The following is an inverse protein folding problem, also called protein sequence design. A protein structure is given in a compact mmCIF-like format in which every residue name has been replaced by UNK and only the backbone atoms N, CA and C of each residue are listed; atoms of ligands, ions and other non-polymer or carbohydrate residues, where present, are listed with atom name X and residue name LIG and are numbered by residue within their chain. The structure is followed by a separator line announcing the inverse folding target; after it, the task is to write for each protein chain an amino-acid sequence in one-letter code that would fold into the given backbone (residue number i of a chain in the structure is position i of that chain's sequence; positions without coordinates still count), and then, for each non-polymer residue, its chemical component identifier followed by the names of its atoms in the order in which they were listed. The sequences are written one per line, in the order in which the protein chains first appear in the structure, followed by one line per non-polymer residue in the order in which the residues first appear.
data_IF_187081373488
#
_entry.id   IF_187081373488
#
_cell.length_a   1.000
_cell.length_b   1.000
_cell.length_c   1.000
_cell.angle_alpha   90.00
_cell.angle_beta   90.00
_cell.angle_gamma   90.00
#
_symmetry.space_group_name_H-M   'P 1'
#
loop_
_entity.id
_entity.type
_entity.pdbx_description
1 polymer ?
#
# COMPACT_ATOMS: atom_id res chain seq x y z
N UNK A 1 -5.66 -11.97 -1.05
CA UNK A 1 -4.96 -10.77 0.01
C UNK A 1 -3.87 -9.58 -0.34
N UNK A 2 -3.81 -9.23 -2.19
CA UNK A 2 -3.15 -8.09 -2.29
C UNK A 2 -4.91 -6.89 -2.26
N UNK A 3 -5.76 -7.25 -2.32
CA UNK A 3 -6.98 -6.63 -2.21
C UNK A 3 -7.23 -5.81 -1.00
N UNK A 4 -6.20 -6.55 0.06
CA UNK A 4 -6.29 -6.60 1.61
C UNK A 4 -5.60 -4.99 1.51
N UNK A 5 -4.61 -5.37 0.90
CA UNK A 5 -3.84 -4.29 1.10
C UNK A 5 -3.91 -2.81 0.59
N UNK A 6 -4.30 -3.21 -0.72
CA UNK A 6 -4.86 -2.02 -1.41
C UNK A 6 -6.07 -1.44 -0.76
N UNK A 7 -6.85 -1.73 -0.41
CA UNK A 7 -8.24 -1.15 0.98
C UNK A 7 -7.78 -0.58 1.80
N UNK A 8 -6.49 -1.41 2.49
CA UNK A 8 -5.99 -0.11 3.84
C UNK A 8 -5.34 0.90 3.20
N UNK A 9 -4.68 0.85 2.01
CA UNK A 9 -3.85 1.84 1.60
C UNK A 9 -4.81 3.04 1.70
N UNK A 10 -6.31 2.75 0.64
CA UNK A 10 -7.19 3.33 0.12
C UNK A 10 -7.68 4.21 1.49
N UNK A 11 -7.55 3.05 2.41
CA UNK A 11 -8.48 4.01 3.73
C UNK A 11 -7.33 4.67 4.60
N UNK A 12 -6.10 4.58 4.28
CA UNK A 12 -5.14 5.25 4.73
C UNK A 12 -4.84 7.11 4.24
N UNK A 13 -5.15 6.94 2.63
CA UNK A 13 -5.27 8.44 2.38
C UNK A 13 -6.67 8.67 2.51
N UNK A 14 -7.43 8.08 2.10
CA UNK A 14 -9.04 8.59 3.07
C UNK A 14 -8.98 8.78 4.19
N UNK A 15 -7.90 9.25 5.08
CA UNK A 15 -8.00 9.46 6.92
C UNK A 15 -8.52 8.65 7.69
N UNK A 16 -9.50 7.23 6.96
CA UNK A 16 -9.88 6.30 7.86
C UNK A 16 -9.29 5.28 8.88
N UNK A 17 -7.97 5.19 8.26
CA UNK A 17 -7.29 4.44 9.07
C UNK A 17 -5.31 5.16 8.98
N UNK A 18 -5.09 5.37 10.01
CA UNK A 18 -3.61 5.55 9.96
C UNK A 18 -2.04 5.10 9.65
N UNK A 19 -2.71 3.77 9.91
CA UNK A 19 -1.36 2.76 9.12
C UNK A 19 -1.88 1.54 8.73
N UNK A 20 -1.00 1.06 7.91
CA UNK A 20 -0.83 -0.20 7.22
C UNK A 20 -0.16 -1.24 8.32
N UNK A 21 -0.75 -2.02 8.78
CA UNK A 21 0.03 -3.14 9.27
C UNK A 21 0.56 -4.33 8.60
N UNK A 22 1.97 -4.71 8.48
CA UNK A 22 2.33 -5.96 7.88
C UNK A 22 3.19 -7.08 8.25
N UNK A 23 3.08 -7.87 8.18
CA UNK A 23 3.42 -8.67 9.04
C UNK A 23 5.41 -9.09 8.58
N UNK A 24 5.62 -9.02 7.45
CA UNK A 24 6.97 -8.52 6.88
C UNK A 24 7.05 -8.11 5.38
N UNK A 25 7.89 -6.91 5.67
CA UNK A 25 7.98 -6.58 4.32
C UNK A 25 9.57 -6.74 2.83
N UNK A 26 10.09 -8.02 4.01
CA UNK A 26 10.90 -9.19 3.54
C UNK A 26 9.82 -10.05 2.40
N UNK A 27 8.70 -10.20 2.77
CA UNK A 27 7.98 -11.25 2.62
C UNK A 27 8.21 -10.81 0.72
N UNK A 28 8.51 -12.18 -0.08
CA UNK A 28 7.91 -12.17 -1.61
C UNK A 28 6.72 -12.84 -2.07
N UNK A 29 6.40 -11.91 -3.03
CA UNK A 29 5.24 -12.07 -3.60
C UNK A 29 5.20 -12.50 -5.21
N UNK A 30 4.48 -13.96 -5.52
CA UNK A 30 4.82 -13.68 -6.70
C UNK A 30 3.60 -14.41 -7.18
N UNK A 31 3.04 -13.74 -8.92
CA UNK A 31 2.15 -14.11 -9.21
C UNK A 31 2.25 -15.60 -10.05
N UNK A 32 0.94 -16.11 -10.55
CA UNK A 32 1.32 -17.54 -10.52
C UNK A 32 1.20 -18.01 -12.04
N UNK A 33 0.53 -16.43 -12.89
CA UNK A 33 0.53 -16.42 -13.81
C UNK A 33 2.20 -15.09 -14.54
N UNK A 34 2.95 -15.19 -13.52
CA UNK A 34 3.95 -13.91 -13.88
C UNK A 34 5.22 -14.58 -13.54
N UNK A 35 6.38 -14.11 -14.15
CA UNK A 35 7.56 -15.02 -14.03
C UNK A 35 8.60 -13.47 -13.09
N UNK A 36 7.76 -12.30 -12.66
CA UNK A 36 8.37 -11.55 -11.46
C UNK A 36 8.13 -11.42 -10.51
N UNK A 37 8.73 -11.49 -9.59
CA UNK A 37 8.78 -11.49 -8.19
C UNK A 37 8.55 -9.78 -7.82
N UNK A 38 7.85 -9.92 -6.63
CA UNK A 38 7.91 -8.12 -6.03
C UNK A 38 7.72 -8.45 -4.57
N UNK A 39 8.54 -7.67 -3.68
CA UNK A 39 8.79 -7.64 -1.97
C UNK A 39 7.18 -6.68 -2.11
N UNK A 40 6.64 -7.85 -0.96
CA UNK A 40 5.64 -6.73 -0.02
C UNK A 40 6.45 -4.70 0.03
N UNK A 41 7.37 -4.90 0.21
CA UNK A 41 8.31 -3.47 0.25
C UNK A 41 7.69 -2.62 -0.97
N UNK A 42 8.01 -3.29 -2.37
CA UNK A 42 7.94 -2.66 -3.54
C UNK A 42 6.53 -2.14 -3.72
N UNK A 43 5.98 -3.75 -3.57
CA UNK A 43 4.34 -3.36 -3.76
C UNK A 43 3.86 -2.58 -2.98
N UNK A 44 3.77 -2.09 -1.83
CA UNK A 44 3.53 -0.95 -0.96
C UNK A 44 3.96 0.15 -1.78
N UNK A 45 5.29 0.49 -1.86
CA UNK A 45 5.72 1.58 -2.39
C UNK A 45 4.63 2.10 -3.60
N UNK A 46 4.41 1.47 -4.47
CA UNK A 46 4.13 1.51 -5.93
C UNK A 46 2.76 1.64 -5.87
N UNK A 47 1.76 1.20 -4.69
CA UNK A 47 0.32 1.14 -4.38
C UNK A 47 0.31 2.64 -3.91
N UNK A 48 1.31 3.35 -2.82
CA UNK A 48 1.47 4.22 -2.24
C UNK A 48 1.42 5.41 -3.41
N UNK A 49 2.41 5.39 -4.15
CA UNK A 49 2.76 6.33 -5.43
C UNK A 49 1.51 6.62 -6.31
N UNK A 50 0.87 5.55 -6.92
CA UNK A 50 -0.17 5.68 -7.72
C UNK A 50 -1.09 6.55 -6.55
N UNK A 51 -1.53 6.46 -5.69
CA UNK A 51 -2.38 7.39 -5.01
C UNK A 51 -1.43 8.77 -5.49
N UNK A 52 -0.23 9.27 -5.34
CA UNK A 52 0.26 10.41 -5.12
C UNK A 52 0.34 10.70 -3.78
N UNK A 53 1.44 9.25 -3.42
CA UNK A 53 2.34 9.25 -1.55
C UNK A 53 3.14 9.23 -2.08
N UNK A 54 4.24 9.36 -1.38
CA UNK A 54 6.08 8.76 -1.66
C UNK A 54 5.90 8.38 -0.17
N UNK A 55 6.54 6.98 -0.20
CA UNK A 55 6.44 6.62 1.20
C UNK A 55 8.33 6.07 1.34
N UNK A 56 9.15 6.23 1.84
CA UNK A 56 10.02 5.52 2.50
C UNK A 56 10.21 4.90 3.21
N UNK A 57 11.22 3.79 3.37
CA UNK A 57 11.30 2.60 4.55
C UNK A 57 12.57 3.07 5.41
N UNK A 58 12.55 3.26 6.78
CA UNK A 58 13.38 3.45 7.56
C UNK A 58 13.40 2.29 8.45
N UNK A 59 14.57 2.17 9.17
CA UNK A 59 14.53 0.81 10.13
C UNK A 59 15.51 -0.42 9.71
N UNK A 60 14.93 -1.55 10.69
CA UNK A 60 15.30 -2.64 10.22
C UNK A 60 14.61 -3.53 11.14
N UNK A 61 14.08 -5.10 10.16
CA UNK A 61 13.82 -5.73 10.56
C UNK A 61 12.05 -5.42 11.85
N UNK A 62 12.03 -5.82 12.83
CA UNK A 62 10.86 -5.32 13.55
C UNK A 62 10.97 -3.39 13.75
N UNK A 63 12.30 -2.89 13.73
CA UNK A 63 11.89 -1.17 13.98
C UNK A 63 11.63 -0.48 12.08
N UNK A 64 11.05 -1.38 11.08
CA UNK A 64 11.03 -1.23 9.54
C UNK A 64 9.53 -0.30 9.72
N UNK A 65 9.73 0.69 9.47
CA UNK A 65 8.47 1.53 9.30
C UNK A 65 8.40 2.00 7.98
N UNK A 66 7.02 2.43 6.99
CA UNK A 66 7.33 3.15 6.05
C UNK A 66 6.55 4.93 6.31
N UNK A 67 7.14 5.63 6.13
CA UNK A 67 7.27 7.45 6.33
C UNK A 67 6.91 7.64 5.10
N UNK A 68 5.64 8.68 5.29
CA UNK A 68 5.47 9.81 3.85
C UNK A 68 6.96 10.62 3.80
N UNK A 69 7.40 10.53 2.45
CA UNK A 69 8.61 11.64 2.37
C UNK A 69 7.77 12.45 1.56
N UNK A 70 6.70 12.54 0.54
CA UNK A 70 6.59 13.49 -0.59
C UNK A 70 4.87 12.99 -0.56
N UNK A 71 4.40 14.24 -1.18
CA UNK A 71 2.90 13.69 -1.73
C UNK A 71 2.70 14.73 -2.90
N UNK A 72 2.39 13.45 -4.13
CA UNK A 72 1.56 14.87 -5.97
C UNK A 72 0.19 15.25 -5.24
N UNK A 73 0.22 16.51 -4.61
CA UNK A 73 -0.88 16.97 -4.67
C UNK A 73 -2.10 16.95 -5.86
N UNK A 74 -1.55 17.12 -6.98
CA UNK A 74 -2.66 17.38 -8.22
C UNK A 74 -2.78 15.78 -8.44
N UNK A 75 -1.83 15.02 -8.70
CA UNK A 75 -2.44 13.50 -8.29
C UNK A 75 -3.18 13.32 -7.68
N UNK A 76 -3.31 13.20 -6.28
CA UNK A 76 -4.13 13.45 -4.99
C UNK A 76 -5.24 14.14 -5.45
N UNK A 77 -5.67 15.15 -5.71
CA UNK A 77 -7.09 15.99 -6.16
C UNK A 77 -7.10 15.61 -7.29
N UNK A 78 -6.74 14.81 -8.36
CA UNK A 78 -7.53 14.01 -9.56
C UNK A 78 -8.37 12.85 -8.95
N UNK A 79 -7.65 12.37 -7.99
CA UNK A 79 -8.36 11.18 -7.54
C UNK A 79 -9.29 11.39 -6.35
N UNK A 80 -9.56 13.15 -5.87
CA UNK A 80 -10.48 13.35 -5.25
C UNK A 80 -10.21 13.11 -3.70
N UNK A 81 -8.44 13.24 -3.38
CA UNK A 81 -8.19 12.75 -2.13
C UNK A 81 -7.83 14.31 -1.40
N UNK A 82 -8.00 14.34 0.17
CA UNK A 82 -7.47 15.13 0.64
C UNK A 82 -6.09 15.39 1.34
N UNK A 83 -5.14 15.83 0.74
CA UNK A 83 -3.82 16.10 1.42
C UNK A 83 -3.62 16.49 2.73
N UNK A 84 -4.22 17.16 2.93
CA UNK A 84 -4.58 17.33 4.25
C UNK A 84 -4.28 16.48 5.55
N UNK A 85 -5.11 15.36 5.41
CA UNK A 85 -5.04 14.21 6.12
C UNK A 85 -4.10 13.64 6.52
N UNK A 86 -3.12 13.72 5.49
CA UNK A 86 -1.56 12.69 5.28
C UNK A 86 -1.00 14.10 5.39
N UNK A 87 0.49 13.74 6.41
CA UNK A 87 1.84 14.61 6.38
C UNK A 87 2.75 14.24 6.64
N UNK A 88 3.92 14.93 6.02
CA UNK A 88 5.38 14.36 5.93
C UNK A 88 5.99 14.04 6.97
N UNK A 89 6.17 12.93 6.89
CA UNK A 89 6.91 12.06 8.57
C UNK A 89 5.88 11.05 9.08
N UNK A 90 5.14 10.69 8.68
CA UNK A 90 3.46 10.45 9.02
C UNK A 90 3.84 8.83 8.77
N UNK A 91 4.24 8.13 9.80
CA UNK A 91 4.48 6.38 9.63
C UNK A 91 2.97 6.21 9.40
N UNK A 92 3.34 5.56 7.91
CA UNK A 92 2.08 4.54 7.07
C UNK A 92 2.28 3.56 7.13
N UNK A 93 3.20 2.88 7.16
CA UNK A 93 3.53 1.46 7.16
C UNK A 93 4.04 1.11 8.42
N UNK A 94 3.75 0.04 9.29
CA UNK A 94 3.98 -0.80 10.18
C UNK A 94 4.45 -1.72 10.38
N UNK A 95 5.72 -2.98 10.84
CA UNK A 95 6.01 -4.21 10.63
C UNK A 95 5.63 -4.36 12.27
N UNK A 96 4.75 -5.26 12.37
CA UNK A 96 4.07 -6.54 12.82
C UNK A 96 4.96 -7.70 13.04
N UNK A 97 6.07 -7.57 13.87
CA UNK A 97 7.01 -8.81 14.14
C UNK A 97 6.30 -9.92 14.48
N UNK A 98 5.08 -11.05 13.91
CA UNK A 98 5.54 -12.16 14.57
C UNK A 98 6.05 -13.22 13.78
N UNK A 99 6.84 -12.95 12.56
CA UNK A 99 7.47 -13.39 11.86
C UNK A 99 8.91 -13.19 11.31
N UNK A 100 9.81 -13.43 12.04
CA UNK A 100 11.39 -13.12 11.67
C UNK A 100 11.94 -13.77 10.29
N UNK A 101 11.11 -14.41 9.74
CA UNK A 101 11.30 -14.81 8.03
C UNK A 101 10.54 -14.04 7.15
N UNK A 102 10.63 -13.42 6.22
CA UNK A 102 9.91 -13.67 4.43
C UNK A 102 9.32 -14.92 4.32
N UNK A 103 8.11 -15.21 4.30
CA UNK A 103 7.69 -16.21 3.38
C UNK A 103 7.23 -15.78 1.94
N UNK A 104 7.19 -17.00 0.93
CA UNK A 104 6.81 -16.72 -0.33
C UNK A 104 5.30 -16.91 -0.31
N UNK A 105 4.88 -16.07 -1.21
CA UNK A 105 3.49 -16.47 -1.20
C UNK A 105 2.98 -16.11 -2.42
N UNK A 106 2.20 -16.90 -2.87
CA UNK A 106 1.89 -17.37 -4.61
C UNK A 106 0.70 -16.59 -4.45
N UNK A 107 -0.03 -15.77 -5.27
CA UNK A 107 -1.41 -14.94 -5.62
C UNK A 107 -1.72 -16.46 -7.00
N UNK A 108 -3.07 -16.15 -7.20
CA UNK A 108 -3.87 -16.82 -7.73
C UNK A 108 -3.53 -16.02 -9.05
N UNK A 109 -4.29 -16.25 -10.53
CA UNK A 109 -4.21 -16.18 -11.41
C UNK A 109 -5.60 -15.09 -11.91
N UNK A 110 -6.21 -15.38 -11.03
CA UNK A 110 -7.53 -14.48 -10.82
C UNK A 110 -7.56 -12.74 -10.34
N UNK A 111 -6.41 -12.88 -9.22
CA UNK A 111 -5.95 -11.86 -8.20
C UNK A 111 -5.03 -11.00 -9.23
N UNK A 112 -4.68 -11.11 -10.45
CA UNK A 112 -3.53 -10.60 -11.50
C UNK A 112 -4.31 -10.40 -12.64
N UNK A 113 -5.61 -10.63 -13.00
CA UNK A 113 -6.09 -10.14 -14.73
C UNK A 113 -6.49 -8.53 -14.27
N UNK A 114 -5.61 -7.90 -13.63
CA UNK A 114 -5.96 -6.30 -13.44
C UNK A 114 -4.87 -5.62 -13.13
N UNK A 115 -4.87 -4.97 -13.44
CA UNK A 115 -3.27 -3.61 -13.32
C UNK A 115 -3.92 -3.38 -12.01
N UNK A 116 -2.88 -2.91 -10.80
CA UNK A 116 -3.21 -2.70 -9.30
C UNK A 116 -3.47 -1.44 -9.52
N UNK A 117 -3.13 -0.80 -10.42
CA UNK A 117 -3.66 0.78 -10.88
C UNK A 117 -4.94 0.96 -10.59
N UNK A 118 -6.15 0.07 -11.39
CA UNK A 118 -7.37 -0.41 -11.15
C UNK A 118 -7.95 -0.83 -10.13
N UNK A 119 -7.22 -1.37 -9.24
CA UNK A 119 -7.65 -1.94 -8.20
C UNK A 119 -7.89 -0.70 -6.47
N UNK A 120 -6.48 0.57 -6.83
CA UNK A 120 -6.49 1.26 -6.45
C UNK A 120 -7.56 2.34 -6.35
N UNK A 121 -7.82 2.19 -7.43
CA UNK A 121 -9.13 3.47 -7.97
C UNK A 121 -10.34 3.10 -7.77
N UNK A 122 -10.29 1.50 -7.86
CA UNK A 122 -11.42 0.95 -7.60
C UNK A 122 -12.10 0.81 -5.79
N UNK A 123 -10.68 0.40 -5.22
CA UNK A 123 -10.88 0.43 -3.81
C UNK A 123 -11.22 1.85 -3.21
N UNK A 124 -10.32 3.14 -3.37
CA UNK A 124 -10.23 4.49 -3.41
C UNK A 124 -11.63 5.05 -3.87
N UNK A 125 -12.49 4.91 -4.91
CA UNK A 125 -13.68 5.14 -5.49
C UNK A 125 -14.98 4.68 -4.48
N UNK A 126 -14.95 3.38 -3.93
CA UNK A 126 -15.91 2.77 -3.22
C UNK A 126 -15.82 3.03 -1.75
N UNK A 127 -14.38 3.38 -1.15
CA UNK A 127 -14.02 3.95 0.00
C UNK A 127 -15.21 5.51 -0.13
N UNK A 128 -14.81 6.02 -1.27
CA UNK A 128 -15.31 7.70 -1.03
C UNK A 128 -16.86 7.63 -0.94
N UNK A 129 -17.27 6.48 -1.83
CA UNK A 129 -18.76 6.83 -1.91
C UNK A 129 -19.59 5.90 -0.30
N UNK A 130 -18.32 5.03 -0.01
CA UNK A 130 -19.29 5.10 1.43
C UNK A 130 -19.60 5.44 2.22
N UNK A 131 -18.38 6.89 2.13
CA UNK A 131 -18.48 8.27 2.48
C UNK A 131 -19.44 9.18 2.51
N UNK A 132 -20.19 9.01 1.64
CA UNK A 132 -20.96 10.01 0.99
C UNK A 132 -22.85 9.22 1.25
#
# INVERSE_FOLDING_TARGET
MILLIVNQIAEIVLGIQSKLTLPNLDTWVSVASATETISLRELTRLAFLETGVEVEFSGKGAHEKGVVIDMDIDRMKVLGLNPDILKFGQTVIKVNVLQEKGEWITLNAEETSKPIEMWLADAVQSALNLLR
#
